data_IF_593435182778
#
_entry.id   IF_593435182778
#
_cell.length_a   1.000
_cell.length_b   1.000
_cell.length_c   1.000
_cell.angle_alpha   90.00
_cell.angle_beta   90.00
_cell.angle_gamma   90.00
#
_symmetry.space_group_name_H-M   'P 1'
#
loop_
_entity.id
_entity.type
_entity.pdbx_description
1 polymer ?
#
# COMPACT_ATOMS: atom_id res chain seq x y z
N UNK A 1 -0.63 14.72 -5.18
CA UNK A 1 -0.02 13.68 -4.07
C UNK A 1 -0.41 13.53 -2.56
N UNK A 2 -0.16 12.39 -1.99
CA UNK A 2 -0.70 11.80 -0.63
C UNK A 2 -0.05 12.75 0.73
N UNK A 3 0.64 13.25 0.48
CA UNK A 3 1.60 14.11 1.27
C UNK A 3 2.09 13.17 2.49
N UNK A 4 2.68 11.90 2.40
CA UNK A 4 2.88 10.86 2.95
C UNK A 4 4.84 11.80 3.39
N UNK A 5 4.81 11.13 4.87
CA UNK A 5 6.42 11.25 5.32
C UNK A 5 7.34 10.56 4.52
N UNK A 6 8.01 11.62 3.58
CA UNK A 6 8.93 10.88 2.63
C UNK A 6 10.57 10.76 3.26
N UNK A 7 10.78 11.52 5.10
CA UNK A 7 11.93 12.65 5.02
C UNK A 7 12.59 11.21 5.69
N UNK A 8 12.22 9.91 6.00
CA UNK A 8 13.12 8.74 6.14
C UNK A 8 14.59 8.38 5.29
N UNK A 9 15.63 8.16 6.00
CA UNK A 9 16.80 7.78 5.22
C UNK A 9 17.11 6.48 4.88
N UNK A 10 17.80 6.18 4.30
CA UNK A 10 17.91 4.93 3.50
C UNK A 10 18.58 3.83 4.91
N UNK A 11 17.43 2.53 5.27
CA UNK A 11 17.96 1.43 6.68
C UNK A 11 17.40 1.85 7.92
N UNK A 12 16.36 3.42 7.74
CA UNK A 12 15.45 3.40 8.76
C UNK A 12 14.33 2.85 8.74
N UNK A 13 13.52 2.87 9.76
CA UNK A 13 12.42 2.16 9.98
C UNK A 13 10.85 2.80 9.12
N UNK A 14 11.45 3.80 9.04
CA UNK A 14 10.03 5.22 8.18
C UNK A 14 10.59 4.40 6.49
N UNK A 15 11.95 4.50 6.20
CA UNK A 15 12.00 4.31 5.17
C UNK A 15 11.49 3.19 4.56
N UNK A 16 11.88 1.88 5.37
CA UNK A 16 11.68 0.42 5.41
C UNK A 16 10.23 0.28 5.13
N UNK A 17 9.09 1.47 6.03
CA UNK A 17 7.71 1.40 5.77
C UNK A 17 6.98 1.89 4.25
N UNK A 18 7.83 2.68 3.92
CA UNK A 18 7.40 3.40 3.21
C UNK A 18 8.06 2.52 1.36
N UNK A 19 9.10 2.27 1.54
CA UNK A 19 9.29 1.03 0.72
C UNK A 19 8.09 -0.17 0.69
N UNK A 20 7.78 -0.67 1.62
CA UNK A 20 6.87 -1.64 1.88
C UNK A 20 5.59 -1.18 0.84
N UNK A 21 5.08 0.25 1.05
CA UNK A 21 4.04 0.88 1.03
C UNK A 21 4.20 1.01 -1.16
N UNK A 22 5.22 1.47 -1.54
CA UNK A 22 5.56 1.78 -2.59
C UNK A 22 5.37 0.11 -3.30
N UNK A 23 5.98 -0.97 -2.71
CA UNK A 23 6.14 -1.99 -3.70
C UNK A 23 4.79 -3.11 -3.54
N UNK A 24 3.98 -2.80 -2.50
CA UNK A 24 2.79 -3.53 -2.52
C UNK A 24 1.99 -2.79 -3.54
N UNK A 25 2.23 -1.05 -3.61
CA UNK A 25 1.31 -0.90 -4.42
C UNK A 25 1.56 -0.72 -6.10
N UNK A 26 3.26 -1.07 -6.32
CA UNK A 26 3.41 -1.23 -7.95
C UNK A 26 3.08 -2.30 -8.41
N UNK A 27 3.01 -3.84 -7.34
CA UNK A 27 2.47 -5.00 -7.91
C UNK A 27 0.72 -4.98 -7.83
N UNK A 28 -0.11 -3.86 -6.93
CA UNK A 28 -1.32 -4.16 -7.21
C UNK A 28 -1.61 -3.02 -8.45
N UNK A 29 -0.97 -2.18 -8.75
CA UNK A 29 -1.15 -1.44 -10.39
C UNK A 29 -0.57 -2.40 -11.29
N UNK A 30 0.34 -3.06 -11.06
CA UNK A 30 0.65 -4.34 -12.36
C UNK A 30 -0.13 -5.23 -12.38
N UNK A 31 -0.51 -5.76 -11.24
CA UNK A 31 -2.10 -6.37 -11.46
C UNK A 31 -3.41 -6.54 -12.20
N UNK A 32 -3.33 -4.66 -11.58
CA UNK A 32 -4.78 -4.18 -12.30
C UNK A 32 -4.70 -3.59 -14.22
N UNK A 33 -3.65 -3.30 -14.25
CA UNK A 33 -3.27 -3.09 -15.41
C UNK A 33 -2.54 -3.81 -16.21
N UNK A 34 -2.78 -5.31 -15.60
CA UNK A 34 -2.80 -6.26 -16.56
C UNK A 34 -0.93 -6.42 -17.11
N UNK A 35 0.22 -5.63 -16.73
CA UNK A 35 1.38 -5.31 -16.69
C UNK A 35 1.92 -7.02 -16.14
N UNK A 36 3.00 -7.19 -16.61
CA UNK A 36 4.05 -8.25 -16.38
C UNK A 36 4.80 -7.98 -14.77
N UNK A 37 4.31 -8.60 -13.87
CA UNK A 37 5.19 -8.33 -12.43
C UNK A 37 5.94 -9.37 -12.28
N UNK A 38 6.77 -9.71 -13.69
CA UNK A 38 8.44 -9.94 -13.21
C UNK A 38 9.39 -8.96 -12.44
N UNK A 39 9.44 -9.36 -11.02
CA UNK A 39 10.55 -8.65 -10.01
C UNK A 39 11.22 -9.90 -9.46
N UNK A 40 12.35 -9.82 -10.30
CA UNK A 40 13.30 -10.99 -9.50
C UNK A 40 14.23 -10.82 -8.30
N UNK A 41 13.74 -9.88 -7.75
CA UNK A 41 14.14 -9.17 -6.22
C UNK A 41 13.61 -8.91 -4.93
N UNK A 42 12.17 -9.40 -5.13
CA UNK A 42 11.51 -9.20 -3.81
C UNK A 42 11.86 -9.86 -2.40
N UNK A 43 12.87 -10.42 -2.75
CA UNK A 43 13.29 -11.42 -1.21
C UNK A 43 14.30 -10.75 -0.63
N UNK A 44 14.61 -9.91 -1.09
CA UNK A 44 15.97 -8.91 -0.08
C UNK A 44 15.83 -7.75 0.29
N UNK A 45 14.27 -7.52 -0.11
CA UNK A 45 13.40 -6.55 0.71
C UNK A 45 12.76 -7.28 1.99
N UNK A 46 12.48 -8.12 1.71
CA UNK A 46 11.30 -9.07 2.74
C UNK A 46 12.36 -9.38 3.72
N UNK A 47 13.20 -9.25 4.20
CA UNK A 47 14.59 -9.44 5.19
C UNK A 47 14.22 -8.36 5.91
N UNK A 48 14.20 -7.17 5.84
CA UNK A 48 14.20 -5.97 6.32
C UNK A 48 12.99 -5.70 6.88
N UNK A 49 11.78 -6.16 6.20
CA UNK A 49 10.37 -5.91 6.24
C UNK A 49 10.35 -6.93 7.47
N UNK A 50 10.47 -8.27 7.32
CA UNK A 50 10.85 -9.60 8.27
C UNK A 50 10.56 -8.83 9.90
N UNK A 51 11.57 -8.10 10.23
CA UNK A 51 12.01 -7.27 11.59
C UNK A 51 10.74 -6.65 12.13
N UNK A 52 9.98 -6.08 10.90
CA UNK A 52 9.08 -4.64 11.58
C UNK A 52 7.81 -5.55 11.55
N UNK A 53 7.48 -6.22 10.52
CA UNK A 53 6.52 -7.27 11.03
C UNK A 53 6.18 -8.39 12.15
N UNK A 54 7.32 -8.23 12.60
CA UNK A 54 7.42 -9.09 14.34
C UNK A 54 7.19 -7.92 15.33
N UNK A 55 7.75 -6.52 14.76
CA UNK A 55 7.37 -5.69 16.05
C UNK A 55 6.24 -5.15 16.04
N UNK A 56 5.62 -5.18 14.73
CA UNK A 56 4.62 -4.55 14.41
C UNK A 56 2.88 -5.33 13.92
N UNK A 57 2.70 -6.27 13.91
CA UNK A 57 1.52 -6.86 13.15
C UNK A 57 0.76 -6.91 12.60
N UNK A 58 0.77 -5.18 13.15
CA UNK A 58 -0.58 -4.75 12.16
C UNK A 58 0.08 -3.62 10.96
N UNK A 59 1.32 -3.77 10.84
CA UNK A 59 2.47 -3.08 9.92
C UNK A 59 1.70 -3.44 8.58
N UNK A 60 1.80 -4.29 8.33
CA UNK A 60 0.98 -4.85 7.27
C UNK A 60 0.05 -4.30 6.22
N UNK A 61 -1.14 -4.18 7.16
CA UNK A 61 -2.62 -4.00 6.84
C UNK A 61 -2.58 -2.04 6.78
N UNK A 62 -1.49 -2.12 7.79
CA UNK A 62 -1.47 -0.26 7.44
C UNK A 62 -0.80 -0.08 6.12
N UNK A 63 0.48 -0.83 5.54
CA UNK A 63 0.94 -0.17 4.47
C UNK A 63 -0.16 -1.02 3.35
N UNK A 64 -0.16 -1.84 3.65
CA UNK A 64 -1.58 -2.42 2.30
C UNK A 64 -2.55 -0.86 2.07
N UNK A 65 -2.76 -0.13 3.46
CA UNK A 65 -3.85 0.39 3.41
C UNK A 65 -3.31 1.56 2.66
N UNK A 66 -1.91 2.08 2.90
CA UNK A 66 -1.79 3.34 2.25
C UNK A 66 -1.33 3.08 1.01
N UNK A 67 -0.83 1.92 0.83
CA UNK A 67 -0.71 1.76 -0.40
C UNK A 67 -1.99 1.38 -1.64
N UNK A 68 -2.93 1.18 -0.99
CA UNK A 68 -4.25 1.59 -1.77
C UNK A 68 -4.47 2.85 -2.10
N UNK A 69 -4.75 3.35 -1.02
CA UNK A 69 -4.92 4.67 -1.18
C UNK A 69 -3.50 5.66 -2.65
N UNK A 70 -2.59 5.02 -2.65
CA UNK A 70 -1.45 5.47 -3.71
C UNK A 70 -1.98 4.90 -4.81
N UNK A 71 -2.47 3.60 -5.29
CA UNK A 71 -2.92 3.02 -6.29
C UNK A 71 -3.93 3.64 -6.83
N UNK A 72 -4.98 4.12 -5.90
CA UNK A 72 -6.52 4.93 -6.33
C UNK A 72 -5.97 6.23 -7.06
N UNK A 73 -5.35 6.62 -6.56
CA UNK A 73 -4.70 8.47 -6.61
C UNK A 73 -3.86 8.19 -7.85
N UNK A 74 -2.96 6.97 -8.13
CA UNK A 74 -2.83 6.94 -9.87
C UNK A 74 -3.42 6.32 -10.86
N UNK A 75 -4.38 5.67 -10.10
CA UNK A 75 -5.03 4.89 -11.48
C UNK A 75 -5.95 6.00 -11.81
N UNK A 76 -6.78 6.97 -10.71
CA UNK A 76 -7.83 7.95 -11.15
C UNK A 76 -6.85 8.79 -12.23
N UNK A 77 -5.68 8.59 -12.60
CA UNK A 77 -5.59 9.52 -14.10
C UNK A 77 -5.43 8.46 -15.37
N UNK A 78 -5.73 7.10 -15.07
CA UNK A 78 -5.73 6.60 -16.29
C UNK A 78 -7.19 6.46 -16.72
N UNK A 79 -7.37 6.81 -18.10
CA UNK A 79 -8.86 6.94 -19.03
C UNK A 79 -9.95 5.69 -18.75
N UNK A 80 -9.46 4.05 -18.39
CA UNK A 80 -10.38 3.35 -18.23
C UNK A 80 -10.40 3.12 -16.76
N UNK A 81 -9.87 3.62 -16.04
CA UNK A 81 -10.22 3.77 -14.47
C UNK A 81 -10.37 5.14 -13.55
N UNK A 82 -10.66 6.40 -14.21
CA UNK A 82 -10.42 7.45 -13.92
C UNK A 82 -12.03 7.20 -12.99
N UNK A 83 -12.86 6.69 -13.42
CA UNK A 83 -14.65 6.54 -13.40
C UNK A 83 -14.94 5.95 -12.38
N UNK A 84 -14.13 5.16 -11.74
CA UNK A 84 -14.85 4.65 -10.44
C UNK A 84 -14.58 5.51 -9.31
N UNK A 85 -15.72 6.00 -9.01
CA UNK A 85 -15.88 7.03 -7.87
C UNK A 85 -15.37 6.16 -6.46
N UNK A 86 -14.52 7.28 -6.01
CA UNK A 86 -14.03 6.95 -4.87
C UNK A 86 -14.66 7.33 -3.40
N UNK A 87 -15.64 6.35 -3.00
CA UNK A 87 -16.43 6.24 -2.14
C UNK A 87 -15.61 5.98 -1.15
N UNK A 88 -15.05 7.28 -0.14
CA UNK A 88 -14.37 7.42 0.85
C UNK A 88 -15.96 7.48 1.37
N UNK A 89 -16.46 6.28 1.71
CA UNK A 89 -17.29 5.66 3.28
C UNK A 89 -16.44 5.64 4.60
N UNK A 90 -16.54 6.77 5.00
CA UNK A 90 -16.32 7.04 6.59
C UNK A 90 -16.18 5.29 7.09
N UNK A 91 -15.22 5.59 8.34
CA UNK A 91 -15.02 4.32 8.96
C UNK A 91 -16.29 4.96 10.09
N UNK A 92 -17.65 4.34 9.99
CA UNK A 92 -18.41 4.72 10.37
C UNK A 92 -20.23 3.80 10.88
N UNK A 93 -20.08 2.49 10.75
CA UNK A 93 -21.23 1.63 10.74
C UNK A 93 -20.77 -0.37 10.70
N UNK A 94 -20.11 -0.04 11.97
CA UNK A 94 -20.57 -1.44 12.48
C UNK A 94 -22.01 -1.88 13.09
N UNK A 95 -22.46 -2.34 12.73
CA UNK A 95 -23.87 -3.40 13.09
C UNK A 95 -23.55 -3.77 14.12
N UNK A 96 -24.25 -4.16 15.27
CA UNK A 96 -24.27 -4.54 16.31
C UNK A 96 -24.21 -6.33 16.02
N UNK A 97 -23.51 -7.10 16.46
CA UNK A 97 -23.93 -8.38 16.55
C UNK A 97 -24.75 -8.84 17.37
N UNK A 98 -25.82 -9.57 16.91
CA UNK A 98 -27.31 -9.54 17.25
C UNK A 98 -26.66 -10.81 18.51
N UNK A 99 -26.49 -11.26 19.73
CA UNK A 99 -26.33 -12.70 20.48
C UNK A 99 -27.65 -13.48 20.60
#
# INVERSE_FOLDING_TARGET
RLARDLSGTFGSASYAFEEMIAELGSCQIGMTLGLPCDIDNHASYVGHWLQRLKADKTAIFKAAAAAQRAVDYCLAFHPDFAAQDLDTEDAGSAEPIAA
#
